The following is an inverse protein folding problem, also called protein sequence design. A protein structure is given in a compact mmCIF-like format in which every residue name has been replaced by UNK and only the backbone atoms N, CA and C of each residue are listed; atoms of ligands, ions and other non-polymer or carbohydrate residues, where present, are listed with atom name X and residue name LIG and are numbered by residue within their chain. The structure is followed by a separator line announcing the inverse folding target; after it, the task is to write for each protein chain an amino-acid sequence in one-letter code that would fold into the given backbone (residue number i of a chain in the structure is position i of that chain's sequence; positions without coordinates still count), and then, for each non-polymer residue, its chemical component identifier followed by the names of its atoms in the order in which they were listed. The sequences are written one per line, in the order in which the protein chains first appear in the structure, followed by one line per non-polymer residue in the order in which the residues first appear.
data_IF_672353921828
#
_entry.id   IF_672353921828
#
_cell.length_a   1.000
_cell.length_b   1.000
_cell.length_c   1.000
_cell.angle_alpha   90.00
_cell.angle_beta   90.00
_cell.angle_gamma   90.00
#
_symmetry.space_group_name_H-M   'P 1'
#
loop_
_entity.id
_entity.type
_entity.pdbx_description
1 polymer ?
#
# COMPACT_ATOMS: atom_id res chain seq x y z
N UNK A 1 -7.80 -26.14 14.72
CA UNK A 1 -8.56 -26.06 13.58
C UNK A 1 -7.48 -25.52 12.40
N UNK A 2 -7.12 -26.03 11.31
CA UNK A 2 -6.27 -25.23 10.60
C UNK A 2 -7.07 -24.75 9.21
N UNK A 3 -6.45 -23.10 8.96
CA UNK A 3 -7.76 -22.69 8.05
C UNK A 3 -7.67 -23.63 6.87
N UNK A 4 -8.99 -23.93 5.79
CA UNK A 4 -8.78 -24.26 4.60
C UNK A 4 -9.01 -23.09 3.53
N UNK A 5 -8.68 -22.94 2.61
CA UNK A 5 -8.82 -21.95 1.07
C UNK A 5 -9.23 -22.55 0.14
N UNK A 6 -10.72 -22.07 -0.65
CA UNK A 6 -11.36 -22.43 -1.16
C UNK A 6 -11.47 -21.01 -2.44
N UNK A 7 -11.26 -21.56 -3.88
CA UNK A 7 -10.85 -20.70 -4.94
C UNK A 7 -12.94 -20.54 -5.48
N UNK A 8 -12.76 -19.41 -6.11
CA UNK A 8 -14.16 -19.58 -6.64
C UNK A 8 -14.71 -18.53 -7.85
N UNK A 9 -14.79 -19.77 -8.80
CA UNK A 9 -14.96 -18.41 -10.13
C UNK A 9 -15.92 -17.97 -10.05
N UNK A 10 -16.33 -16.39 -10.89
CA UNK A 10 -17.51 -15.75 -11.11
C UNK A 10 -17.98 -16.60 -12.16
N UNK A 11 -19.33 -17.05 -11.88
CA UNK A 11 -20.46 -17.61 -12.47
C UNK A 11 -21.75 -17.62 -12.32
N UNK A 12 -22.49 -17.49 -12.86
CA UNK A 12 -23.77 -17.01 -12.45
C UNK A 12 -24.60 -18.07 -11.51
N UNK A 13 -25.07 -17.76 -10.54
CA UNK A 13 -25.48 -18.51 -9.71
C UNK A 13 -26.49 -19.57 -9.78
N UNK A 14 -26.86 -19.71 -10.69
CA UNK A 14 -27.95 -21.17 -11.01
C UNK A 14 -27.16 -22.14 -12.17
N UNK A 15 -26.20 -21.77 -12.43
CA UNK A 15 -25.27 -22.73 -13.07
C UNK A 15 -24.56 -24.07 -12.19
N UNK A 16 -24.94 -23.94 -10.92
CA UNK A 16 -24.25 -24.76 -9.89
C UNK A 16 -25.31 -26.47 -9.69
N UNK A 17 -26.62 -25.96 -9.71
CA UNK A 17 -27.45 -26.87 -9.07
C UNK A 17 -28.55 -27.36 -10.50
N UNK A 18 -29.14 -26.85 -11.25
CA UNK A 18 -30.15 -26.44 -12.45
C UNK A 18 -30.49 -27.31 -13.97
N UNK A 19 -30.94 -28.24 -14.36
CA UNK A 19 -30.95 -28.54 -15.41
C UNK A 19 -32.30 -28.45 -16.30
N UNK A 20 -32.64 -27.31 -16.52
CA UNK A 20 -34.20 -27.02 -16.76
C UNK A 20 -34.18 -25.98 -17.50
N UNK A 21 -35.94 -25.91 -18.16
CA UNK A 21 -36.26 -24.57 -19.47
C UNK A 21 -36.23 -23.17 -18.81
N UNK A 22 -36.09 -23.14 -17.16
CA UNK A 22 -36.53 -21.90 -16.40
C UNK A 22 -35.78 -21.22 -15.69
N UNK A 23 -34.77 -21.46 -15.78
CA UNK A 23 -33.56 -20.96 -14.68
C UNK A 23 -33.14 -19.84 -15.54
N UNK A 24 -34.24 -18.73 -15.02
CA UNK A 24 -33.51 -17.54 -15.09
C UNK A 24 -33.83 -16.35 -14.08
N UNK A 25 -32.13 -16.04 -13.32
CA UNK A 25 -31.49 -15.32 -12.30
C UNK A 25 -30.48 -14.20 -12.85
N UNK A 26 -30.42 -13.08 -12.84
CA UNK A 26 -29.69 -12.44 -13.06
C UNK A 26 -27.88 -12.21 -12.12
N UNK A 27 -28.53 -12.62 -10.84
CA UNK A 27 -27.45 -13.19 -9.70
C UNK A 27 -26.19 -13.89 -10.28
N UNK A 28 -25.06 -13.61 -10.26
CA UNK A 28 -23.75 -13.90 -10.07
C UNK A 28 -23.18 -14.17 -8.40
N UNK A 29 -22.32 -15.49 -8.49
CA UNK A 29 -21.98 -16.39 -7.02
C UNK A 29 -20.81 -15.02 -6.68
N UNK A 30 -20.12 -14.28 -7.31
CA UNK A 30 -19.27 -13.60 -6.70
C UNK A 30 -20.20 -11.75 -6.48
N UNK A 31 -20.21 -11.37 -5.02
CA UNK A 31 -20.59 -10.20 -4.49
C UNK A 31 -19.72 -9.02 -5.28
N UNK A 32 -20.73 -8.32 -6.01
CA UNK A 32 -20.12 -7.00 -6.45
C UNK A 32 -18.49 -6.35 -5.26
N UNK A 33 -18.46 -6.35 -3.82
CA UNK A 33 -17.08 -6.05 -3.03
C UNK A 33 -15.96 -6.72 -3.66
N UNK A 34 -16.67 -7.63 -3.97
CA UNK A 34 -15.37 -9.47 -4.33
C UNK A 34 -14.65 -8.88 -5.85
N UNK A 35 -15.62 -8.77 -6.67
CA UNK A 35 -15.42 -8.32 -8.49
C UNK A 35 -14.66 -6.94 -8.12
N UNK A 36 -15.32 -5.94 -7.01
CA UNK A 36 -14.50 -4.34 -7.39
C UNK A 36 -14.28 -3.59 -5.68
N UNK A 37 -13.13 -3.68 -5.00
CA UNK A 37 -12.99 -3.58 -3.90
C UNK A 37 -13.88 -1.85 -3.87
N UNK A 38 -14.68 -1.77 -2.53
CA UNK A 38 -15.23 -0.56 -2.27
C UNK A 38 -13.75 0.56 -2.22
N UNK A 39 -14.02 1.46 -2.71
CA UNK A 39 -13.10 3.00 -2.12
C UNK A 39 -13.60 3.41 -0.84
N UNK A 40 -12.68 3.74 0.06
CA UNK A 40 -13.00 4.48 1.46
C UNK A 40 -13.22 5.82 1.12
N UNK A 41 -14.38 6.21 0.89
CA UNK A 41 -14.19 7.63 0.37
C UNK A 41 -14.07 8.14 -0.96
N UNK A 42 -14.09 9.56 -0.91
CA UNK A 42 -13.53 10.26 -2.02
C UNK A 42 -12.79 10.17 -3.05
N UNK A 43 -12.24 9.87 -3.94
CA UNK A 43 -10.98 9.84 -4.69
C UNK A 43 -10.52 11.50 -4.84
N UNK A 44 -9.39 11.87 -3.60
CA UNK A 44 -8.84 13.43 -4.04
C UNK A 44 -7.45 13.04 -3.97
N UNK A 45 -7.16 14.17 -4.67
CA UNK A 45 -5.73 14.41 -4.90
C UNK A 45 -4.48 14.77 -3.93
N UNK A 46 -3.62 14.81 -3.38
CA UNK A 46 -3.11 15.52 -2.37
C UNK A 46 -3.03 16.92 -2.54
N UNK A 47 -3.44 17.72 -3.78
CA UNK A 47 -3.20 18.95 -3.95
C UNK A 47 -4.70 19.47 -3.31
N UNK A 48 -5.48 18.97 -3.77
CA UNK A 48 -7.22 19.16 -3.16
C UNK A 48 -7.71 18.75 -1.69
N UNK A 49 -6.70 18.33 -1.03
CA UNK A 49 -6.81 17.73 -0.21
C UNK A 49 -7.15 19.56 1.12
N UNK A 50 -7.97 19.50 1.80
CA UNK A 50 -7.87 20.98 3.23
C UNK A 50 -6.87 20.44 4.25
N UNK A 51 -6.46 21.36 4.86
CA UNK A 51 -5.11 20.91 6.24
C UNK A 51 -6.41 20.45 7.04
N UNK A 52 -7.65 20.31 7.72
CA UNK A 52 -8.24 19.65 8.38
C UNK A 52 -8.28 17.68 7.46
N UNK A 53 -8.31 17.97 6.14
CA UNK A 53 -8.40 16.42 5.67
C UNK A 53 -6.93 15.67 5.66
N UNK A 54 -6.11 16.39 5.63
CA UNK A 54 -4.60 16.20 5.90
C UNK A 54 -3.77 15.58 7.29
N UNK A 55 -4.54 16.45 8.24
CA UNK A 55 -4.30 16.12 9.31
C UNK A 55 -5.18 14.76 10.03
N UNK A 56 -6.51 14.79 9.53
CA UNK A 56 -7.53 13.38 9.74
C UNK A 56 -6.69 12.23 9.21
N UNK A 57 -6.19 12.42 7.63
CA UNK A 57 -5.55 10.96 7.59
C UNK A 57 -4.00 10.73 8.01
N UNK A 58 -3.45 11.78 8.74
CA UNK A 58 -1.92 11.72 9.70
C UNK A 58 -2.69 10.92 10.74
N UNK A 59 -3.70 11.44 11.93
CA UNK A 59 -4.32 10.43 12.74
C UNK A 59 -4.81 9.11 12.47
N UNK A 60 -5.24 8.67 11.44
CA UNK A 60 -5.44 7.46 10.82
C UNK A 60 -4.35 6.48 10.78
N UNK A 61 -3.61 7.11 9.65
CA UNK A 61 -2.22 6.54 9.92
C UNK A 61 -1.39 6.03 11.12
N UNK A 62 -1.36 6.97 12.29
CA UNK A 62 -0.66 6.89 13.58
C UNK A 62 -1.65 5.94 14.31
N UNK A 63 -2.62 6.17 13.90
CA UNK A 63 -3.44 4.75 14.88
C UNK A 63 -3.48 3.89 14.36
N UNK A 64 -3.28 3.58 12.91
CA UNK A 64 -3.01 2.19 12.39
C UNK A 64 -1.57 1.46 12.50
N UNK A 65 -0.43 2.28 12.53
CA UNK A 65 0.49 1.75 12.87
C UNK A 65 0.90 1.62 14.61
N UNK A 66 0.31 2.36 15.44
CA UNK A 66 0.14 2.07 17.04
C UNK A 66 -0.78 0.80 16.99
N UNK A 67 -1.53 0.72 16.60
CA UNK A 67 -2.31 -0.75 16.41
C UNK A 67 -1.75 -2.09 15.62
N UNK A 68 -0.86 -2.08 15.21
CA UNK A 68 0.18 -2.75 14.35
C UNK A 68 1.36 -2.84 15.46
N UNK A 69 1.91 -2.26 16.14
CA UNK A 69 2.80 -2.44 16.76
C UNK A 69 2.50 -3.03 18.08
N UNK A 70 1.60 -2.83 18.51
CA UNK A 70 0.42 -3.45 19.70
C UNK A 70 0.28 -4.98 19.44
N UNK A 71 -0.30 -5.07 17.95
CA UNK A 71 -0.40 -6.98 17.64
C UNK A 71 1.14 -7.56 17.28
N UNK A 72 1.76 -6.67 16.39
CA UNK A 72 3.16 -7.86 15.97
C UNK A 72 4.16 -7.53 16.70
N UNK A 73 4.41 -6.54 17.78
CA UNK A 73 5.95 -5.87 18.02
C UNK A 73 5.93 -4.77 16.86
N UNK A 74 7.54 -3.93 17.77
CA UNK A 74 8.17 -2.93 16.98
C UNK A 74 8.60 -3.39 15.81
N UNK A 75 9.55 -4.86 15.73
CA UNK A 75 10.46 -5.22 14.34
C UNK A 75 9.35 -5.63 13.46
N UNK A 76 8.47 -5.86 13.58
CA UNK A 76 7.60 -6.23 12.24
C UNK A 76 6.69 -5.38 11.78
N UNK A 77 6.59 -4.29 12.42
CA UNK A 77 6.09 -3.27 12.53
C UNK A 77 6.73 -2.08 11.73
N UNK A 78 7.96 -2.21 11.98
CA UNK A 78 9.47 -1.22 11.02
C UNK A 78 9.96 -1.84 10.27
N UNK A 79 9.84 -3.31 9.92
CA UNK A 79 10.12 -3.94 8.58
C UNK A 79 9.72 -3.37 7.34
N UNK A 80 8.28 -3.31 7.37
CA UNK A 80 7.40 -2.64 6.15
C UNK A 80 7.81 -1.62 5.87
N UNK A 81 8.18 -0.55 6.89
CA UNK A 81 8.64 0.64 6.52
C UNK A 81 10.17 1.31 5.97
N UNK A 82 10.99 -0.23 6.40
CA UNK A 82 12.09 -0.27 5.69
C UNK A 82 12.18 -0.77 4.48
N UNK A 83 10.99 -1.51 3.78
CA UNK A 83 10.78 -2.02 2.53
C UNK A 83 10.28 -0.70 1.47
N UNK A 84 9.92 -0.22 2.49
CA UNK A 84 9.25 0.84 1.68
C UNK A 84 10.56 2.13 1.16
N UNK A 85 11.17 2.79 2.40
CA UNK A 85 12.38 3.22 2.44
C UNK A 85 13.22 2.70 1.23
N UNK A 86 13.50 1.34 1.04
CA UNK A 86 14.33 0.76 0.32
C UNK A 86 14.31 0.71 -0.85
N UNK A 87 12.92 0.56 -1.43
CA UNK A 87 11.96 1.04 -2.69
C UNK A 87 12.23 2.24 -3.46
N UNK A 88 11.65 3.21 -2.75
CA UNK A 88 12.12 4.69 -3.05
C UNK A 88 13.56 5.08 -2.82
N UNK A 89 14.32 4.57 -2.49
CA UNK A 89 15.92 4.92 -2.67
C UNK A 89 16.10 4.34 -3.79
N UNK A 90 15.87 3.34 -4.26
CA UNK A 90 16.22 2.66 -5.55
C UNK A 90 15.15 3.20 -7.05
N UNK A 91 14.14 3.68 -6.81
CA UNK A 91 13.80 4.53 -8.06
C UNK A 91 14.32 5.75 -8.16
N UNK A 92 14.93 6.94 -6.94
CA UNK A 92 16.15 7.61 -6.96
C UNK A 92 16.69 7.78 -7.59
N UNK A 93 17.59 6.35 -7.45
CA UNK A 93 19.02 6.09 -8.46
C UNK A 93 19.22 6.08 -9.40
N UNK A 94 17.95 5.75 -10.29
CA UNK A 94 18.21 5.47 -11.58
C UNK A 94 18.01 6.71 -12.37
N UNK A 95 17.38 8.06 -11.85
CA UNK A 95 17.74 9.24 -12.59
C UNK A 95 18.52 10.35 -12.01
N UNK A 96 19.69 10.05 -12.28
CA UNK A 96 20.32 11.45 -12.17
C UNK A 96 20.79 11.71 -11.31
N UNK A 97 21.29 11.30 -10.37
CA UNK A 97 22.02 12.22 -9.02
C UNK A 97 23.52 11.71 -8.76
N UNK A 98 24.13 13.14 -9.62
CA UNK A 98 25.41 13.17 -8.89
C UNK A 98 25.81 12.82 -7.69
N UNK A 99 27.04 12.39 -7.02
CA UNK A 99 26.87 11.72 -5.30
C UNK A 99 26.52 13.18 -4.85
N UNK A 100 25.55 12.62 -4.06
CA UNK A 100 25.01 13.40 -3.07
C UNK A 100 25.84 13.81 -1.43
N UNK A 101 26.71 14.12 -2.34
CA UNK A 101 28.11 14.11 -0.48
C UNK A 101 27.42 14.96 0.30
N UNK A 102 27.51 14.38 1.59
CA UNK A 102 26.54 14.86 2.55
C UNK A 102 27.05 16.05 3.22
N UNK A 103 26.61 17.18 3.50
CA UNK A 103 27.81 18.56 4.04
C UNK A 103 28.76 18.07 4.76
N UNK A 104 28.48 17.11 5.17
CA UNK A 104 29.95 16.89 6.62
C UNK A 104 31.30 16.13 6.17
N UNK A 105 30.69 15.56 4.57
CA UNK A 105 31.95 14.83 3.32
C UNK A 105 32.30 15.58 2.78
N UNK A 106 31.55 17.11 2.25
CA UNK A 106 32.04 17.83 1.14
C UNK A 106 33.04 18.72 2.10
N UNK A 107 33.12 18.86 3.08
CA UNK A 107 34.55 20.21 3.48
C UNK A 107 35.58 19.09 3.95
N UNK A 108 35.39 17.77 4.13
CA UNK A 108 36.68 16.64 4.04
C UNK A 108 37.03 16.45 2.76
N UNK A 109 36.59 16.20 2.09
CA UNK A 109 37.06 16.25 0.60
C UNK A 109 37.50 17.79 -0.05
N UNK A 110 36.99 19.00 0.03
CA UNK A 110 37.69 20.34 -0.14
C UNK A 110 38.91 20.09 0.42
N UNK A 111 39.07 20.07 1.76
CA UNK A 111 40.02 20.01 2.30
C UNK A 111 41.30 19.03 1.87
N UNK A 112 40.83 18.16 1.36
CA UNK A 112 41.76 16.90 0.33
C UNK A 112 41.92 17.69 -0.59
N UNK A 113 41.47 17.52 -1.57
CA UNK A 113 41.62 18.62 -2.94
C UNK A 113 42.43 19.87 -2.14
N UNK A 114 42.63 20.72 -2.00
CA UNK A 114 43.15 21.84 -1.73
C UNK A 114 44.84 21.75 -0.94
N UNK A 115 45.06 20.37 -0.77
CA UNK A 115 46.03 20.34 0.04
C UNK A 115 46.79 19.05 -1.01
N UNK A 116 46.54 19.02 -2.06
CA UNK A 116 46.89 18.14 -3.05
C UNK A 116 47.05 19.10 -4.30
#
# INVERSE_FOLDING_TARGET
VRPEVRVVSNMPALRVEEVGMSASTDAQLLAPEELKKRQKGDLKADEERDRTDKLRQRRKKKNRQRALVELFGEEKALENQKKKKKKKSTDEKETGSGDKLKSSAFFTKLQETVRN
#
